data_IF_948561363367
#
_entry.id   IF_948561363367
#
_cell.length_a   1.000
_cell.length_b   1.000
_cell.length_c   1.000
_cell.angle_alpha   90.00
_cell.angle_beta   90.00
_cell.angle_gamma   90.00
#
_symmetry.space_group_name_H-M   'P 1'
#
loop_
_entity.id
_entity.type
_entity.pdbx_description
1 polymer ?
#
# COMPACT_ATOMS: atom_id res chain seq x y z
N UNK A 1 3.30 -18.98 -22.85
CA UNK A 1 4.16 -18.33 -22.59
C UNK A 1 5.05 -19.00 -22.30
N UNK A 2 6.59 -19.77 -22.78
CA UNK A 2 7.19 -20.62 -22.03
C UNK A 2 8.75 -19.36 -21.59
N UNK A 3 9.25 -20.32 -20.54
CA UNK A 3 10.75 -19.41 -20.21
C UNK A 3 11.76 -19.85 -21.43
N UNK A 4 12.51 -19.21 -21.80
CA UNK A 4 13.27 -18.90 -22.46
C UNK A 4 15.07 -18.95 -22.45
N UNK A 5 15.24 -18.85 -20.84
CA UNK A 5 16.41 -18.59 -20.00
C UNK A 5 17.00 -19.76 -19.91
N UNK A 6 18.01 -19.29 -20.16
CA UNK A 6 19.45 -21.07 -20.49
C UNK A 6 20.00 -20.70 -18.93
N UNK A 7 20.24 -21.94 -18.97
CA UNK A 7 20.25 -22.37 -17.01
C UNK A 7 20.97 -23.59 -17.06
N UNK A 8 22.87 -22.90 -17.18
CA UNK A 8 23.23 -24.71 -17.29
C UNK A 8 23.35 -24.96 -18.96
N UNK A 9 23.57 -24.25 -19.53
CA UNK A 9 23.47 -24.79 -20.72
C UNK A 9 22.16 -25.42 -21.68
N UNK A 10 21.01 -25.58 -20.87
CA UNK A 10 20.01 -25.86 -21.25
C UNK A 10 18.89 -24.71 -21.32
N UNK A 11 17.95 -25.03 -22.31
CA UNK A 11 16.47 -23.61 -22.30
C UNK A 11 15.94 -24.37 -20.94
N UNK A 12 15.37 -23.41 -19.97
CA UNK A 12 14.10 -23.46 -19.29
C UNK A 12 12.99 -23.29 -20.09
N UNK A 13 12.43 -24.58 -20.23
CA UNK A 13 11.11 -24.50 -21.16
C UNK A 13 9.66 -24.40 -20.16
N UNK A 14 10.50 -24.10 -19.08
CA UNK A 14 9.30 -23.61 -17.84
C UNK A 14 7.99 -22.86 -18.04
N UNK A 15 6.52 -23.01 -17.52
CA UNK A 15 5.94 -21.90 -17.57
C UNK A 15 5.97 -20.58 -16.77
N UNK A 16 5.99 -19.61 -17.66
CA UNK A 16 6.05 -17.98 -17.26
C UNK A 16 4.75 -17.82 -16.52
N UNK A 17 4.54 -17.16 -15.35
CA UNK A 17 3.36 -16.29 -14.26
C UNK A 17 3.71 -15.42 -14.56
N UNK A 18 3.03 -14.28 -14.29
CA UNK A 18 3.46 -12.58 -13.79
C UNK A 18 3.68 -13.09 -12.30
N UNK A 19 4.35 -12.20 -11.51
CA UNK A 19 5.08 -12.09 -10.82
C UNK A 19 3.69 -11.63 -9.35
N UNK A 20 2.56 -12.00 -9.46
CA UNK A 20 1.24 -11.33 -8.84
C UNK A 20 1.42 -13.16 -7.80
N UNK A 21 0.75 -12.81 -6.71
CA UNK A 21 0.23 -13.58 -5.55
C UNK A 21 -1.02 -14.01 -5.82
N UNK A 22 -1.38 -15.51 -6.38
CA UNK A 22 -2.67 -15.85 -6.22
C UNK A 22 -3.20 -16.60 -4.88
N UNK A 23 -4.57 -16.62 -4.99
CA UNK A 23 -5.82 -17.16 -4.18
C UNK A 23 -4.85 -18.20 -3.42
N UNK A 24 -4.14 -18.50 -1.91
CA UNK A 24 -4.12 -19.75 -1.40
C UNK A 24 -2.44 -19.84 -1.26
N UNK A 25 -1.67 -19.00 -2.39
CA UNK A 25 -0.16 -18.11 -2.36
C UNK A 25 0.13 -17.74 -0.87
N UNK A 26 1.16 -17.87 -0.43
CA UNK A 26 1.45 -16.80 0.55
C UNK A 26 1.97 -15.46 -0.16
N UNK A 27 1.81 -14.44 0.37
CA UNK A 27 2.71 -13.31 0.01
C UNK A 27 4.08 -13.68 0.31
N UNK A 28 5.06 -12.56 -0.67
CA UNK A 28 6.41 -12.81 0.08
C UNK A 28 7.07 -12.56 0.89
N UNK A 29 8.19 -12.35 1.30
CA UNK A 29 8.54 -12.86 2.52
C UNK A 29 9.10 -10.91 2.43
N UNK A 30 9.45 -10.57 1.28
CA UNK A 30 9.53 -9.41 0.77
C UNK A 30 8.35 -7.85 0.90
N UNK A 31 7.66 -8.73 1.22
CA UNK A 31 6.51 -7.72 1.05
C UNK A 31 6.40 -7.24 2.62
N UNK A 32 6.23 -8.23 3.67
CA UNK A 32 5.40 -8.09 4.98
C UNK A 32 7.39 -7.30 5.29
N UNK A 33 8.35 -7.44 5.15
CA UNK A 33 9.89 -6.80 5.25
C UNK A 33 9.58 -5.33 5.13
N UNK A 34 9.33 -5.12 3.56
CA UNK A 34 8.63 -3.61 3.19
C UNK A 34 7.91 -3.02 3.81
N UNK A 35 6.62 -3.56 3.81
CA UNK A 35 5.79 -2.94 5.09
C UNK A 35 5.97 -2.57 6.29
N UNK A 36 6.70 -3.71 6.79
CA UNK A 36 7.07 -3.66 8.24
C UNK A 36 8.06 -1.94 8.56
N UNK A 37 9.01 -2.27 7.29
CA UNK A 37 10.01 -0.34 7.75
C UNK A 37 9.48 0.52 7.19
N UNK A 38 8.33 0.59 6.11
CA UNK A 38 7.30 1.83 6.11
C UNK A 38 6.61 2.17 7.24
N UNK A 39 6.02 1.02 7.81
CA UNK A 39 5.06 1.71 8.66
C UNK A 39 5.39 1.69 10.35
N UNK A 40 6.73 1.23 10.76
CA UNK A 40 7.27 0.93 11.88
C UNK A 40 8.52 1.90 12.45
N UNK A 41 8.35 3.25 13.16
CA UNK A 41 9.29 4.00 13.57
C UNK A 41 10.40 3.42 14.18
N UNK A 42 10.39 1.99 14.99
CA UNK A 42 11.25 1.54 15.60
C UNK A 42 12.05 0.40 14.63
N UNK A 43 11.84 0.36 13.47
CA UNK A 43 12.40 -0.81 13.14
C UNK A 43 13.89 -0.20 12.25
N UNK A 44 14.62 -1.15 13.04
CA UNK A 44 15.95 -0.92 12.90
C UNK A 44 16.52 -1.58 11.81
N UNK A 45 16.26 -2.40 10.80
CA UNK A 45 16.53 -2.99 9.51
C UNK A 45 17.59 -4.59 9.61
N UNK A 46 17.55 -5.17 9.15
CA UNK A 46 18.33 -6.34 8.85
C UNK A 46 19.98 -6.12 9.23
N UNK A 47 20.32 -5.17 9.80
CA UNK A 47 21.92 -5.30 10.21
C UNK A 47 21.71 -3.72 11.21
N UNK A 48 20.79 -3.48 11.94
CA UNK A 48 20.38 -2.90 12.99
C UNK A 48 20.68 -0.97 12.58
N UNK A 49 21.40 -1.30 10.98
CA UNK A 49 21.28 0.26 10.72
C UNK A 49 19.98 0.98 10.32
N UNK A 50 19.51 2.00 10.82
CA UNK A 50 18.09 2.69 10.26
C UNK A 50 18.28 2.82 8.79
N UNK A 51 17.63 2.02 8.07
CA UNK A 51 17.92 2.77 6.50
C UNK A 51 16.94 4.13 6.48
N UNK A 52 16.21 4.35 7.36
CA UNK A 52 15.78 6.30 7.03
C UNK A 52 15.86 6.15 8.77
N UNK A 53 16.40 7.33 9.51
CA UNK A 53 16.86 8.21 10.63
C UNK A 53 15.00 8.39 11.11
N UNK A 54 14.36 8.19 10.37
CA UNK A 54 13.07 8.93 10.10
C UNK A 54 11.74 7.84 9.59
N UNK A 55 11.96 6.44 10.34
CA UNK A 55 10.66 5.76 9.92
C UNK A 55 9.92 5.66 10.53
N UNK A 56 8.95 5.00 9.70
CA UNK A 56 7.40 5.21 9.78
C UNK A 56 6.49 5.92 8.92
N UNK A 57 4.97 6.05 9.08
CA UNK A 57 4.41 6.66 8.22
C UNK A 57 3.78 7.53 9.18
N UNK A 58 3.96 8.70 8.39
CA UNK A 58 3.00 9.92 9.30
C UNK A 58 1.76 10.39 8.35
N UNK A 59 1.32 9.69 7.66
CA UNK A 59 -0.10 9.43 7.15
C UNK A 59 -0.37 8.16 6.16
N UNK A 60 -1.54 7.33 6.27
CA UNK A 60 -2.18 6.48 5.56
C UNK A 60 -3.09 6.85 4.19
N UNK A 61 -3.27 6.32 3.28
CA UNK A 61 -4.20 6.99 2.28
C UNK A 61 -4.52 5.66 1.86
N UNK A 62 -5.60 4.94 2.60
CA UNK A 62 -6.27 3.72 1.43
C UNK A 62 -7.16 4.21 0.47
N UNK A 63 -7.48 3.42 -0.48
CA UNK A 63 -8.12 4.21 -2.29
C UNK A 63 -8.40 2.71 -2.72
N UNK A 64 -9.87 3.07 -2.87
CA UNK A 64 -10.14 1.99 -3.54
C UNK A 64 -10.55 0.86 -3.74
N UNK A 65 -10.08 0.20 -2.07
CA UNK A 65 -10.10 -1.36 -1.84
C UNK A 65 -11.59 -1.46 -0.74
N UNK A 66 -11.80 -2.57 -0.46
CA UNK A 66 -12.55 -3.15 0.38
C UNK A 66 -11.98 -3.45 1.35
N UNK A 67 -11.02 -4.12 1.66
CA UNK A 67 -9.78 -4.32 3.07
C UNK A 67 -10.14 -5.85 2.93
N UNK A 68 -10.98 -6.51 1.97
CA UNK A 68 -11.54 -8.14 2.00
C UNK A 68 -10.66 -8.80 1.93
N UNK A 69 -8.85 -8.74 1.76
CA UNK A 69 -8.59 -10.32 1.32
C UNK A 69 -7.45 -10.32 2.63
N UNK A 70 -7.55 -11.56 3.00
CA UNK A 70 -6.77 -11.35 3.92
C UNK A 70 -5.26 -12.46 3.19
N UNK A 71 -4.20 -11.99 3.87
CA UNK A 71 -3.94 -11.14 5.01
C UNK A 71 -3.49 -9.55 4.40
N UNK A 72 -3.94 -8.79 3.20
CA UNK A 72 -3.42 -7.71 3.15
C UNK A 72 -4.50 -7.06 4.01
N UNK A 73 -5.62 -7.30 4.28
CA UNK A 73 -6.95 -6.25 5.20
C UNK A 73 -5.77 -5.94 6.15
N UNK A 74 -5.31 -6.14 7.24
CA UNK A 74 -4.51 -6.70 8.00
C UNK A 74 -3.41 -5.16 8.10
N UNK A 75 -3.25 -4.70 6.50
CA UNK A 75 -2.27 -3.96 6.53
C UNK A 75 -3.19 -2.20 7.02
N UNK A 76 -3.76 -2.30 7.19
CA UNK A 76 -4.30 -0.94 7.68
C UNK A 76 -4.28 -1.12 9.44
N UNK A 77 -4.04 -1.53 9.99
CA UNK A 77 -3.53 -1.75 10.86
C UNK A 77 -1.66 -2.52 12.14
N UNK A 78 -0.82 -2.35 11.02
CA UNK A 78 0.39 -1.53 11.24
C UNK A 78 0.86 -0.23 11.17
N UNK A 79 0.75 0.62 10.93
CA UNK A 79 1.15 1.88 11.06
C UNK A 79 1.45 1.99 12.88
N UNK A 80 1.69 3.06 13.30
CA UNK A 80 2.08 3.27 14.75
C UNK A 80 0.30 4.09 14.60
N UNK A 81 -0.02 3.63 16.16
CA UNK A 81 -1.22 4.00 17.08
C UNK A 81 -1.53 5.88 16.20
N UNK A 82 -0.23 6.29 16.44
CA UNK A 82 -0.54 8.16 16.25
C UNK A 82 -0.28 8.55 14.64
N UNK A 83 -0.62 7.27 13.49
CA UNK A 83 -0.58 8.04 12.28
C UNK A 83 -1.94 8.13 11.50
N UNK A 84 -2.54 9.25 11.30
CA UNK A 84 -3.42 9.59 10.66
C UNK A 84 -3.94 8.69 9.25
N UNK A 85 -5.16 8.03 9.25
CA UNK A 85 -5.59 6.98 8.73
C UNK A 85 -6.61 7.77 7.34
N UNK A 86 -6.74 7.72 6.00
CA UNK A 86 -7.89 8.19 5.24
C UNK A 86 -8.10 7.31 4.52
N UNK A 87 -9.67 6.58 4.09
CA UNK A 87 -9.95 5.68 3.47
C UNK A 87 -10.92 6.58 2.34
N UNK A 88 -10.74 6.55 1.11
CA UNK A 88 -11.05 6.58 -0.40
C UNK A 88 -11.93 5.97 -0.97
N UNK A 89 -13.21 5.73 -0.40
CA UNK A 89 -13.99 4.79 -0.64
C UNK A 89 -15.43 5.08 -1.32
N UNK A 90 -16.31 4.11 -1.83
CA UNK A 90 -17.79 4.13 -1.92
C UNK A 90 -18.17 3.67 -1.42
N UNK A 91 -17.82 2.92 -0.21
CA UNK A 91 -18.24 2.42 0.96
C UNK A 91 -17.53 2.20 2.03
N UNK A 92 -17.75 2.63 3.33
CA UNK A 92 -16.59 2.01 4.24
C UNK A 92 -16.61 0.62 4.45
N UNK A 93 -15.92 0.35 5.19
CA UNK A 93 -14.79 -1.19 5.32
C UNK A 93 -14.89 -1.48 6.89
N UNK A 94 -15.24 -2.62 7.37
CA UNK A 94 -15.54 -3.49 8.94
C UNK A 94 -14.34 -3.09 9.18
N UNK A 95 -13.15 -3.21 8.33
CA UNK A 95 -11.46 -3.37 8.83
C UNK A 95 -11.30 -2.20 9.20
N UNK A 96 -11.53 -0.78 8.47
CA UNK A 96 -11.60 0.27 8.62
C UNK A 96 -11.93 0.84 9.86
N UNK A 97 -13.08 0.67 9.77
CA UNK A 97 -14.48 0.82 10.77
C UNK A 97 -14.01 0.48 12.70
N UNK A 98 -12.83 -0.45 12.55
CA UNK A 98 -12.94 -1.19 13.59
C UNK A 98 -12.15 -0.32 15.14
N UNK A 99 -13.11 0.17 15.37
CA UNK A 99 -13.01 1.15 16.69
C UNK A 99 -12.80 0.63 17.76
N UNK A 100 -12.78 -0.78 18.18
CA UNK A 100 -13.02 -1.23 19.37
C UNK A 100 -11.76 -1.89 19.78
N UNK A 101 -10.98 -2.14 19.42
CA UNK A 101 -9.81 -2.82 20.15
C UNK A 101 -8.39 -2.21 19.58
N UNK A 102 -8.10 -0.85 19.31
CA UNK A 102 -6.72 -0.19 19.00
C UNK A 102 -7.58 1.65 18.93
N UNK A 103 -7.07 2.02 20.01
CA UNK A 103 -7.74 3.55 20.08
C UNK A 103 -6.71 4.04 18.48
N UNK A 104 -6.93 4.04 17.56
CA UNK A 104 -6.65 4.75 16.40
C UNK A 104 -7.48 6.01 16.29
N UNK A 105 -6.81 7.10 16.83
CA UNK A 105 -7.02 8.43 17.51
C UNK A 105 -7.40 9.32 16.03
N UNK A 106 -6.91 8.98 14.78
CA UNK A 106 -7.52 9.61 13.68
C UNK A 106 -7.98 9.41 12.42
N UNK A 107 -8.97 8.13 12.21
CA UNK A 107 -9.24 7.97 10.96
C UNK A 107 -10.71 8.86 10.17
N UNK A 108 -10.69 8.92 9.02
CA UNK A 108 -10.99 9.78 8.14
C UNK A 108 -11.88 8.66 6.88
N UNK A 109 -13.21 8.73 6.81
CA UNK A 109 -13.68 8.21 5.78
C UNK A 109 -14.25 9.00 4.88
N UNK A 110 -13.30 9.08 3.65
CA UNK A 110 -13.96 10.20 2.84
C UNK A 110 -14.81 9.35 1.28
N UNK A 111 -16.25 9.22 1.62
CA UNK A 111 -17.24 8.33 1.26
C UNK A 111 -17.42 9.24 -0.57
N UNK A 112 -16.79 8.66 -1.80
CA UNK A 112 -17.18 9.07 -3.26
C UNK A 112 -16.21 8.34 -4.21
N UNK A 113 -16.17 8.86 -5.11
CA UNK A 113 -15.32 8.56 -6.31
C UNK A 113 -14.09 8.81 -5.97
N UNK A 114 -13.05 7.78 -6.00
CA UNK A 114 -12.08 8.10 -5.52
C UNK A 114 -11.31 9.11 -6.50
N UNK A 115 -11.59 9.57 -7.84
CA UNK A 115 -10.74 10.72 -8.85
C UNK A 115 -11.64 11.58 -8.44
N UNK A 116 -12.75 11.54 -8.21
CA UNK A 116 -13.57 13.09 -7.86
C UNK A 116 -12.60 13.30 -6.19
N UNK A 117 -12.16 12.83 -5.47
CA UNK A 117 -11.92 13.42 -4.51
C UNK A 117 -10.85 13.72 -4.45
N UNK A 118 -9.51 12.83 -4.98
CA UNK A 118 -8.48 12.81 -5.53
C UNK A 118 -8.04 14.71 -6.05
N UNK A 119 -8.72 15.27 -6.89
CA UNK A 119 -8.82 16.06 -7.86
C UNK A 119 -9.13 17.23 -6.66
N UNK A 120 -10.13 17.13 -6.10
CA UNK A 120 -10.59 17.66 -5.16
C UNK A 120 -9.56 17.79 -3.84
N UNK A 121 -8.94 16.67 -3.33
CA UNK A 121 -7.88 17.27 -2.56
C UNK A 121 -6.66 18.02 -2.95
N UNK A 122 -6.26 17.54 -4.39
CA UNK A 122 -5.35 17.93 -4.89
C UNK A 122 -5.53 19.77 -5.42
N UNK A 123 -6.77 20.04 -5.64
CA UNK A 123 -7.21 21.87 -5.87
C UNK A 123 -6.87 22.52 -4.45
N UNK A 124 -7.40 21.60 -2.79
CA UNK A 124 -7.46 21.84 -1.68
C UNK A 124 -6.07 22.38 -1.41
N UNK A 125 -5.34 21.20 -1.69
CA UNK A 125 -3.43 21.67 -0.92
C UNK A 125 -3.20 22.51 -2.13
N UNK A 126 -3.64 22.92 -3.32
CA UNK A 126 -3.11 23.74 -4.23
C UNK A 126 -2.06 23.12 -5.45
N UNK A 127 -1.82 21.66 -5.32
CA UNK A 127 -0.97 20.99 -6.49
C UNK A 127 -1.80 20.96 -7.90
N UNK A 128 -2.64 22.15 -7.97
CA UNK A 128 -3.36 21.61 -9.42
C UNK A 128 -1.96 21.42 -10.74
N UNK A 129 -1.71 22.31 -10.72
CA UNK A 129 -0.27 22.43 -12.05
C UNK A 129 0.43 21.22 -12.04
N UNK A 130 0.64 21.00 -10.96
CA UNK A 130 2.19 19.56 -10.44
C UNK A 130 0.99 18.44 -10.95
N UNK A 131 0.07 18.14 -10.64
CA UNK A 131 -0.75 16.94 -11.01
C UNK A 131 -1.50 17.33 -12.42
N UNK A 132 -1.71 18.06 -13.27
CA UNK A 132 -1.94 18.10 -15.01
C UNK A 132 -0.20 18.05 -15.25
N UNK A 133 1.00 18.65 -14.92
CA UNK A 133 2.14 18.08 -15.62
C UNK A 133 2.20 16.41 -15.53
N UNK A 134 1.74 15.67 -14.44
CA UNK A 134 2.23 14.53 -14.43
C UNK A 134 0.66 13.61 -15.40
N UNK A 135 -0.45 14.05 -15.30
CA UNK A 135 -1.48 13.53 -16.19
C UNK A 135 -1.28 13.54 -17.69
N UNK A 136 -0.53 14.85 -18.54
CA UNK A 136 -0.36 14.58 -20.06
C UNK A 136 0.34 13.46 -20.08
N UNK A 137 -0.46 12.67 -21.10
CA UNK A 137 0.71 11.34 -22.20
C UNK A 137 2.11 12.19 -22.32
N UNK A 138 3.22 11.24 -21.99
CA UNK A 138 4.33 11.42 -22.02
C UNK A 138 4.43 11.26 -23.90
N UNK A 139 4.56 12.05 -24.53
CA UNK A 139 4.45 11.94 -26.10
C UNK A 139 5.96 11.52 -26.29
#
# INVERSE_FOLDING_TARGET
>A
MRCGLRVEDQICDGPVKPEITFFGEKLPDRFWYGWDRITNKEWGGLNDTPLYEDGGCDLMIVIGTGLAVYPFQMTVLKPDKECPQVLINLENTEEFDYDDILEYPERLFLKGYCDEIIKKLVKDVGWTDSFEKVMKPKT
#
